data_IF_984361313927
#
_entry.id   IF_984361313927
#
_cell.length_a   1.000
_cell.length_b   1.000
_cell.length_c   1.000
_cell.angle_alpha   90.00
_cell.angle_beta   90.00
_cell.angle_gamma   90.00
#
_symmetry.space_group_name_H-M   'P 1'
#
loop_
_entity.id
_entity.type
_entity.pdbx_description
1 polymer ?
#
# COMPACT_ATOMS: atom_id res chain seq x y z
N UNK A 1 13.30 25.00 28.25
CA UNK A 1 14.20 25.65 29.80
C UNK A 1 14.65 24.39 30.73
N UNK A 2 15.45 23.44 30.96
CA UNK A 2 16.15 22.74 32.06
C UNK A 2 17.49 23.36 32.44
N UNK A 3 17.47 23.15 33.98
CA UNK A 3 18.72 23.96 34.52
C UNK A 3 19.62 22.89 35.00
N UNK A 4 20.73 23.56 34.50
CA UNK A 4 21.96 22.38 34.78
C UNK A 4 22.52 22.52 36.40
N UNK A 5 22.36 21.54 36.92
CA UNK A 5 22.64 21.76 38.38
C UNK A 5 24.23 21.17 38.60
N UNK A 6 25.17 21.54 38.35
CA UNK A 6 26.68 21.53 38.58
C UNK A 6 27.29 21.42 40.24
N UNK A 7 27.60 20.06 40.40
CA UNK A 7 28.20 19.91 41.89
C UNK A 7 29.57 19.72 41.84
N UNK A 8 30.08 20.44 42.38
CA UNK A 8 31.47 20.54 42.63
C UNK A 8 32.08 19.65 43.55
N UNK A 9 32.62 18.66 43.56
CA UNK A 9 33.60 17.67 44.66
C UNK A 9 34.57 18.30 45.00
N UNK A 10 35.72 18.96 45.10
CA UNK A 10 37.61 18.70 45.62
C UNK A 10 38.14 17.70 45.90
N UNK A 11 38.87 17.36 45.34
CA UNK A 11 39.66 16.05 46.05
C UNK A 11 41.37 15.92 44.92
N UNK A 12 42.32 16.71 45.43
CA UNK A 12 43.46 16.50 44.96
C UNK A 12 44.31 15.66 44.90
N UNK A 13 45.06 15.11 43.80
CA UNK A 13 46.16 14.20 43.09
C UNK A 13 46.51 13.62 42.46
N UNK A 14 46.91 13.81 41.15
CA UNK A 14 47.83 13.11 40.25
C UNK A 14 46.88 12.81 38.77
N UNK A 15 47.14 13.86 37.70
CA UNK A 15 47.11 14.10 36.27
C UNK A 15 46.46 12.64 35.72
N UNK A 16 45.23 12.62 35.46
CA UNK A 16 45.24 11.83 33.90
C UNK A 16 43.41 12.44 33.79
N UNK A 17 43.54 13.00 32.55
CA UNK A 17 42.59 14.10 31.47
C UNK A 17 41.28 12.68 31.72
N UNK A 18 40.44 12.59 32.34
CA UNK A 18 39.02 11.91 32.79
C UNK A 18 38.31 12.37 31.64
N UNK A 19 38.03 11.92 30.70
CA UNK A 19 37.08 11.66 29.24
C UNK A 19 35.70 11.97 29.61
N UNK A 20 35.27 13.24 29.96
CA UNK A 20 33.69 12.95 30.63
C UNK A 20 32.84 12.48 29.37
N UNK A 21 31.94 11.25 30.22
CA UNK A 21 31.14 10.72 29.43
C UNK A 21 29.86 11.40 29.86
N UNK A 22 29.23 12.15 28.77
CA UNK A 22 28.38 12.90 28.77
C UNK A 22 26.88 11.46 29.13
N UNK A 23 26.43 11.19 29.59
CA UNK A 23 24.93 10.64 29.39
C UNK A 23 24.05 11.52 29.64
N UNK A 24 23.77 11.46 27.64
CA UNK A 24 22.39 11.89 27.68
C UNK A 24 21.56 11.14 27.76
N UNK A 25 20.37 11.11 28.85
CA UNK A 25 18.93 10.62 29.32
C UNK A 25 18.69 10.61 28.10
N UNK A 26 18.21 9.80 27.06
CA UNK A 26 16.70 9.44 25.86
C UNK A 26 15.17 10.47 26.91
N UNK A 27 14.98 11.75 25.95
CA UNK A 27 13.70 12.26 26.48
C UNK A 27 12.92 11.28 26.42
N UNK A 28 11.89 10.94 27.59
CA UNK A 28 10.85 10.16 27.64
C UNK A 28 9.66 11.17 26.83
N UNK A 29 10.18 10.81 25.39
CA UNK A 29 8.74 11.16 24.83
C UNK A 29 7.31 10.35 25.05
N UNK A 30 6.88 11.11 26.23
CA UNK A 30 5.29 10.61 26.10
C UNK A 30 4.39 10.78 25.25
N UNK A 31 3.72 9.94 24.21
CA UNK A 31 3.11 9.87 23.50
C UNK A 31 1.82 10.10 23.81
N UNK A 32 1.02 11.40 23.05
CA UNK A 32 -0.56 11.41 23.15
C UNK A 32 -1.11 10.23 23.78
N UNK A 33 -2.02 10.31 24.58
CA UNK A 33 -3.23 9.60 24.96
C UNK A 33 -4.49 9.46 23.62
N UNK A 34 -3.97 8.65 23.02
CA UNK A 34 -4.78 8.65 21.67
C UNK A 34 -5.73 7.27 22.02
N UNK A 35 -7.72 7.96 22.18
CA UNK A 35 -8.48 7.08 22.37
C UNK A 35 -8.82 6.33 20.72
N UNK A 36 -9.70 4.91 21.58
CA UNK A 36 -9.73 4.43 20.08
C UNK A 36 -10.85 4.35 19.59
N UNK A 37 -11.18 4.94 18.46
CA UNK A 37 -12.70 4.81 17.69
C UNK A 37 -12.70 3.33 18.17
N UNK A 38 -14.10 2.80 17.97
CA UNK A 38 -14.14 1.52 18.68
C UNK A 38 -13.67 0.04 17.06
N UNK A 39 -13.90 1.28 15.87
CA UNK A 39 -13.79 0.62 14.83
C UNK A 39 -12.47 0.38 13.89
N UNK A 40 -11.82 1.46 14.55
CA UNK A 40 -10.33 1.38 13.53
C UNK A 40 -9.38 0.30 14.27
N UNK A 41 -8.64 -0.76 13.64
CA UNK A 41 -7.80 -1.81 14.11
C UNK A 41 -6.69 -1.69 13.93
N UNK A 42 -6.56 -0.84 12.91
CA UNK A 42 -5.07 -0.36 12.21
C UNK A 42 -4.98 0.96 12.50
N UNK A 43 -4.42 1.67 13.74
CA UNK A 43 -3.45 3.43 13.41
C UNK A 43 -2.06 3.38 13.30
N UNK A 44 -1.83 4.05 12.81
CA UNK A 44 -0.44 4.82 12.56
C UNK A 44 -0.79 6.48 12.02
N UNK A 45 -0.03 7.29 12.70
CA UNK A 45 0.32 8.70 12.76
C UNK A 45 1.58 8.95 12.75
N UNK A 46 1.96 10.01 12.02
CA UNK A 46 3.10 10.65 11.52
C UNK A 46 4.48 9.48 11.48
N UNK A 47 4.12 8.34 10.94
CA UNK A 47 5.19 6.95 11.38
C UNK A 47 6.78 7.36 10.01
N UNK A 48 7.66 7.32 10.50
CA UNK A 48 8.94 7.79 10.21
C UNK A 48 10.08 6.46 10.38
N UNK A 49 10.45 6.24 9.42
CA UNK A 49 11.25 5.10 8.86
C UNK A 49 12.56 5.16 7.98
N UNK A 50 13.97 5.42 8.51
CA UNK A 50 14.98 5.66 8.14
C UNK A 50 16.04 4.42 8.33
N UNK A 51 16.61 4.13 6.90
CA UNK A 51 17.82 2.65 6.72
C UNK A 51 19.27 3.42 6.73
N UNK A 52 20.08 3.16 7.41
CA UNK A 52 21.49 3.69 6.81
C UNK A 52 21.92 2.85 5.84
N UNK A 53 22.24 3.93 4.85
CA UNK A 53 22.76 3.39 3.61
C UNK A 53 24.41 2.93 3.87
N UNK A 54 24.74 1.08 3.39
CA UNK A 54 25.85 0.72 3.38
C UNK A 54 26.92 1.69 2.59
N UNK A 55 27.69 2.43 3.02
CA UNK A 55 29.18 3.01 1.68
C UNK A 55 29.57 2.03 1.26
N UNK A 56 29.94 1.96 0.41
CA UNK A 56 31.42 1.91 -0.38
C UNK A 56 32.70 1.82 0.33
N UNK A 57 33.55 1.09 0.30
CA UNK A 57 35.00 1.30 0.33
C UNK A 57 36.05 2.88 0.16
N UNK A 58 35.68 2.95 -0.96
CA UNK A 58 35.84 4.13 -1.72
C UNK A 58 35.03 5.85 -1.21
N UNK A 59 33.99 5.41 -0.38
CA UNK A 59 33.22 6.92 0.04
C UNK A 59 33.50 6.71 1.45
N UNK A 60 34.00 5.60 1.88
CA UNK A 60 34.51 5.70 3.31
C UNK A 60 35.83 6.60 3.57
N UNK A 61 36.48 6.41 2.58
CA UNK A 61 37.65 7.01 2.48
C UNK A 61 37.97 8.18 1.88
N UNK A 62 36.61 9.03 1.27
CA UNK A 62 36.09 10.08 0.87
C UNK A 62 35.90 11.22 1.94
N UNK A 63 34.77 10.85 2.83
CA UNK A 63 34.15 11.08 3.91
C UNK A 63 34.11 10.18 4.91
N UNK A 64 34.95 10.16 5.86
CA UNK A 64 34.81 9.31 7.29
C UNK A 64 34.16 9.49 8.42
N UNK A 65 33.06 10.61 8.35
CA UNK A 65 32.42 11.15 8.95
C UNK A 65 30.92 11.84 8.40
N UNK A 66 30.09 10.60 8.21
CA UNK A 66 28.78 10.57 8.33
C UNK A 66 28.34 9.94 7.64
N UNK A 67 26.75 9.23 7.99
CA UNK A 67 26.00 8.36 7.80
C UNK A 67 25.12 8.86 6.45
N UNK A 68 24.62 8.36 5.72
CA UNK A 68 24.12 8.49 4.72
C UNK A 68 22.61 7.50 5.08
N UNK A 69 21.58 8.32 4.85
CA UNK A 69 20.13 7.47 5.28
C UNK A 69 19.26 7.47 4.14
N UNK A 70 18.53 6.65 4.05
CA UNK A 70 17.76 6.38 2.97
C UNK A 70 16.07 6.52 3.80
N UNK A 71 15.08 7.28 3.40
CA UNK A 71 14.08 7.75 3.83
C UNK A 71 12.85 6.36 3.70
N UNK A 72 12.68 5.77 4.40
CA UNK A 72 11.67 4.62 3.88
C UNK A 72 10.16 4.69 3.64
N UNK A 73 9.74 5.41 4.88
CA UNK A 73 8.48 6.21 5.79
C UNK A 73 9.12 7.63 5.74
N UNK A 74 8.05 8.62 5.60
CA UNK A 74 8.30 10.21 6.34
C UNK A 74 6.82 10.45 6.64
N UNK A 75 6.66 10.34 7.60
CA UNK A 75 5.03 11.02 8.40
C UNK A 75 3.91 10.30 7.97
N UNK A 76 4.00 8.96 7.72
CA UNK A 76 3.10 7.77 7.58
C UNK A 76 1.80 7.90 8.16
N UNK A 77 0.38 8.57 7.52
CA UNK A 77 -0.24 8.58 8.84
C UNK A 77 -1.99 7.71 7.79
N UNK A 78 -2.03 6.87 8.59
CA UNK A 78 -3.77 5.89 7.60
C UNK A 78 -4.34 5.25 8.83
N UNK A 79 -5.70 4.63 8.53
CA UNK A 79 -6.31 3.88 9.66
C UNK A 79 -7.02 3.09 8.77
N UNK A 80 -7.15 1.58 9.53
CA UNK A 80 -7.63 0.53 9.08
C UNK A 80 -9.00 0.21 9.72
N UNK A 81 -10.25 0.17 9.04
CA UNK A 81 -11.38 -0.92 9.88
C UNK A 81 -11.36 -1.93 10.56
N UNK A 82 -11.85 -2.19 11.04
CA UNK A 82 -12.17 -3.92 11.90
C UNK A 82 -12.73 -4.46 10.20
N UNK A 83 -12.72 -5.69 10.18
CA UNK A 83 -13.01 -6.65 8.04
C UNK A 83 -13.43 -5.39 7.62
N UNK A 84 -12.77 -4.85 7.30
CA UNK A 84 -11.76 -4.01 5.87
C UNK A 84 -10.97 -4.57 5.23
N UNK A 85 -11.40 -5.00 3.98
CA UNK A 85 -9.89 -5.13 2.73
C UNK A 85 -9.55 -3.48 2.13
N UNK A 86 -8.10 -3.32 3.03
CA UNK A 86 -7.39 -1.95 2.71
C UNK A 86 -6.55 -2.62 1.82
N UNK A 87 -6.39 -1.46 0.62
CA UNK A 87 -5.13 -1.69 -0.42
C UNK A 87 -4.29 -0.80 0.08
N UNK A 88 -2.98 -1.25 -0.09
CA UNK A 88 -1.51 -0.61 0.37
C UNK A 88 -1.19 -0.33 -0.90
N UNK A 89 -1.48 0.69 -2.04
CA UNK A 89 -1.11 1.17 -3.49
C UNK A 89 0.21 1.88 -3.57
N UNK A 90 1.53 1.31 -4.76
CA UNK A 90 2.33 1.96 -4.65
C UNK A 90 3.48 1.82 -5.17
N UNK A 91 4.63 2.12 -6.42
CA UNK A 91 5.50 1.93 -6.98
C UNK A 91 6.61 0.44 -5.94
N UNK A 92 7.44 0.29 -6.76
CA UNK A 92 8.27 -0.32 -5.84
C UNK A 92 9.25 0.54 -4.66
N UNK A 93 9.81 0.14 -3.81
CA UNK A 93 10.39 1.34 -2.92
C UNK A 93 9.72 2.10 -2.15
N UNK A 94 8.39 2.08 -2.49
CA UNK A 94 7.55 3.49 -2.15
C UNK A 94 7.17 2.82 -0.74
N UNK A 95 7.86 2.29 0.38
CA UNK A 95 7.46 2.12 1.67
C UNK A 95 6.76 0.77 2.21
N UNK A 96 5.73 0.09 1.03
CA UNK A 96 5.03 -0.58 1.76
C UNK A 96 5.76 -2.16 2.77
N UNK A 97 6.18 -2.80 2.12
CA UNK A 97 7.25 -3.86 2.97
C UNK A 97 7.68 -3.30 4.45
N UNK A 98 8.01 -1.94 4.44
CA UNK A 98 8.52 -1.34 5.61
C UNK A 98 7.43 -1.16 6.19
N UNK A 99 6.62 -0.53 5.73
CA UNK A 99 5.10 -0.32 6.89
C UNK A 99 4.40 -1.59 7.40
N UNK A 100 4.69 -2.40 6.66
CA UNK A 100 4.39 -4.07 7.11
C UNK A 100 4.96 -5.02 8.33
N UNK A 101 6.32 -4.33 7.80
CA UNK A 101 7.59 -4.84 8.98
C UNK A 101 7.67 -4.22 10.13
N UNK A 102 6.43 -3.13 10.16
CA UNK A 102 6.59 -1.99 11.71
C UNK A 102 5.95 -2.79 12.02
N UNK A 103 4.30 -2.79 11.59
CA UNK A 103 3.32 -2.99 11.98
C UNK A 103 3.42 -4.89 12.80
N UNK A 104 3.86 -5.54 11.82
CA UNK A 104 4.17 -7.22 12.14
C UNK A 104 5.43 -6.77 13.18
N UNK A 105 6.12 -5.73 13.79
CA UNK A 105 6.90 -5.97 15.10
C UNK A 105 8.14 -6.19 14.76
N UNK A 106 8.20 -6.71 13.33
CA UNK A 106 9.80 -7.03 12.58
C UNK A 106 11.18 -6.07 12.88
N UNK A 107 10.79 -4.80 12.71
CA UNK A 107 11.42 -3.49 13.17
C UNK A 107 10.52 -2.14 13.80
N UNK A 108 11.28 -1.39 14.42
CA UNK A 108 10.96 -0.13 15.15
C UNK A 108 10.92 0.68 14.02
N UNK A 109 9.93 1.60 14.35
CA UNK A 109 10.11 2.73 13.94
C UNK A 109 11.00 3.80 14.59
N UNK A 110 11.39 5.21 13.55
CA UNK A 110 11.96 6.14 14.29
C UNK A 110 11.49 7.31 14.74
N UNK A 111 10.07 7.51 14.37
CA UNK A 111 9.30 8.34 14.95
C UNK A 111 7.89 7.87 14.57
N UNK A 112 6.82 8.70 15.64
CA UNK A 112 5.25 8.23 15.26
C UNK A 112 4.89 6.82 15.81
N UNK A 113 3.82 7.04 15.86
CA UNK A 113 3.24 6.02 16.69
C UNK A 113 2.20 4.76 15.39
N UNK A 114 2.80 3.61 15.77
CA UNK A 114 1.59 2.80 14.74
C UNK A 114 1.07 1.70 16.24
N UNK A 115 -0.48 1.36 15.87
CA UNK A 115 -1.27 0.52 17.01
C UNK A 115 -1.91 -0.34 16.05
N UNK A 116 -2.17 -1.61 16.84
CA UNK A 116 -2.90 -2.91 16.22
C UNK A 116 -3.80 -2.85 17.39
N UNK A 117 -5.30 -3.09 16.82
CA UNK A 117 -6.20 -3.07 17.63
C UNK A 117 -5.91 -2.74 19.57
N UNK A 118 -5.21 -1.72 19.59
CA UNK A 118 -5.21 -1.07 20.60
C UNK A 118 -4.41 -0.78 21.27
N UNK A 119 -2.89 -1.69 20.69
CA UNK A 119 -2.11 -2.38 21.24
C UNK A 119 -0.53 -1.68 20.65
N UNK A 120 0.34 -0.86 21.05
CA UNK A 120 1.07 -0.55 20.51
C UNK A 120 2.11 -1.46 19.98
N UNK A 121 2.98 -1.62 18.51
CA UNK A 121 3.51 -1.97 18.20
C UNK A 121 4.64 -2.24 18.69
N UNK A 122 5.51 -1.34 19.20
CA UNK A 122 6.57 -1.63 19.88
C UNK A 122 6.32 -1.92 21.35
N UNK A 123 5.93 -1.46 22.21
CA UNK A 123 5.48 -1.83 23.68
C UNK A 123 4.41 -2.94 23.82
N UNK A 124 3.62 -3.20 22.95
CA UNK A 124 2.72 -4.67 23.41
C UNK A 124 2.81 -5.60 21.98
N UNK A 125 4.27 -5.75 21.57
CA UNK A 125 4.40 -6.36 20.65
C UNK A 125 4.55 -7.95 20.44
N UNK A 126 4.10 -8.35 21.79
CA UNK A 126 3.87 -9.78 21.81
C UNK A 126 2.76 -10.31 21.42
N UNK A 127 1.44 -9.15 22.23
CA UNK A 127 0.25 -8.83 21.95
C UNK A 127 -0.44 -8.71 20.15
N UNK A 128 0.66 -7.33 19.93
CA UNK A 128 0.36 -7.28 18.33
C UNK A 128 0.61 -8.52 17.52
N UNK A 129 1.86 -9.57 17.87
CA UNK A 129 2.05 -10.71 17.33
C UNK A 129 1.01 -11.66 17.30
N UNK A 130 -0.03 -11.74 18.15
CA UNK A 130 -1.44 -12.87 18.32
C UNK A 130 -2.37 -12.23 17.44
N UNK A 131 -2.44 -11.10 17.40
CA UNK A 131 -3.47 -10.42 16.50
C UNK A 131 -3.37 -10.35 15.23
N UNK A 132 -1.79 -9.83 14.54
CA UNK A 132 -1.69 -9.71 13.37
C UNK A 132 -0.56 -10.79 12.74
N UNK A 133 -1.33 -11.54 11.61
CA UNK A 133 0.09 -12.40 10.84
C UNK A 133 0.19 -11.77 9.52
N UNK A 134 1.50 -12.12 9.37
CA UNK A 134 1.94 -11.33 7.95
C UNK A 134 2.00 -12.52 7.22
N UNK A 135 1.57 -12.85 5.71
CA UNK A 135 1.40 -13.86 4.97
C UNK A 135 2.58 -13.02 3.61
N UNK A 136 3.98 -12.94 4.40
CA UNK A 136 4.70 -12.67 3.20
C UNK A 136 5.43 -13.40 2.45
N UNK A 137 5.59 -13.34 1.45
CA UNK A 137 6.11 -14.57 0.73
C UNK A 137 7.56 -14.42 0.40
N UNK A 138 7.94 -15.38 1.30
CA UNK A 138 9.32 -15.50 2.03
C UNK A 138 10.14 -17.12 1.42
N UNK A 139 10.82 -17.24 0.24
CA UNK A 139 11.23 -18.39 -0.49
C UNK A 139 10.92 -19.31 0.58
N UNK A 140 11.79 -19.37 1.57
CA UNK A 140 12.15 -20.33 3.38
C UNK A 140 10.86 -20.99 3.95
N UNK A 141 9.84 -20.18 3.73
CA UNK A 141 8.86 -20.01 4.70
C UNK A 141 8.03 -21.19 4.73
N UNK A 142 8.39 -21.91 3.67
CA UNK A 142 7.72 -23.86 3.54
C UNK A 142 8.86 -24.29 3.34
N UNK A 143 8.47 -25.57 3.92
CA UNK A 143 9.39 -26.72 3.72
C UNK A 143 8.65 -27.81 2.32
N UNK A 144 9.59 -27.25 1.34
CA UNK A 144 9.52 -27.88 0.36
C UNK A 144 9.75 -29.88 -0.03
N UNK A 145 9.84 -30.09 0.65
CA UNK A 145 9.83 -31.48 0.97
C UNK A 145 9.05 -32.19 2.24
N UNK A 146 7.75 -31.40 2.96
CA UNK A 146 6.91 -31.98 3.16
C UNK A 146 5.72 -31.08 2.67
N UNK A 147 4.48 -32.55 3.50
CA UNK A 147 3.04 -31.89 2.33
C UNK A 147 2.48 -30.70 3.36
N UNK A 148 1.69 -30.43 2.68
CA UNK A 148 0.70 -29.29 3.13
C UNK A 148 0.18 -29.08 4.47
N UNK A 149 0.19 -30.61 5.17
CA UNK A 149 -0.76 -30.99 6.09
C UNK A 149 0.44 -30.82 7.01
N UNK A 150 2.02 -31.54 6.91
CA UNK A 150 2.90 -31.35 7.78
C UNK A 150 3.84 -30.24 8.12
N UNK A 151 3.44 -29.15 6.85
CA UNK A 151 3.91 -27.81 7.26
C UNK A 151 3.31 -27.31 8.02
N UNK A 152 1.77 -27.32 7.95
CA UNK A 152 0.63 -26.90 8.90
C UNK A 152 0.92 -27.21 10.39
N UNK A 153 1.31 -28.47 10.93
CA UNK A 153 1.29 -29.25 12.06
C UNK A 153 2.45 -28.35 12.64
N UNK A 154 3.70 -28.42 11.69
CA UNK A 154 4.66 -27.90 12.41
C UNK A 154 3.88 -26.12 12.55
N UNK A 155 3.97 -25.33 12.30
CA UNK A 155 3.26 -23.99 12.86
C UNK A 155 2.02 -24.18 13.99
N UNK A 156 1.57 -24.99 13.63
CA UNK A 156 0.54 -25.37 14.75
C UNK A 156 1.25 -25.60 16.05
N UNK A 157 2.39 -26.70 16.25
CA UNK A 157 2.61 -26.64 17.57
C UNK A 157 3.66 -25.63 17.96
N UNK A 158 4.27 -23.97 16.85
CA UNK A 158 5.00 -23.23 17.37
C UNK A 158 3.83 -22.18 17.56
N UNK A 159 2.31 -22.35 17.38
CA UNK A 159 1.47 -21.48 17.64
C UNK A 159 0.75 -22.26 19.54
N UNK A 160 1.08 -23.43 19.84
CA UNK A 160 1.31 -23.39 20.82
C UNK A 160 0.31 -24.91 20.90
N UNK A 161 -0.73 -25.08 19.61
CA UNK A 161 -1.48 -26.09 19.55
C UNK A 161 -0.85 -27.74 19.70
N UNK A 162 -1.59 -28.76 20.13
CA UNK A 162 -1.36 -29.97 20.18
C UNK A 162 -2.72 -30.55 19.98
N UNK A 163 -1.69 -32.20 19.89
CA UNK A 163 -3.17 -33.04 19.92
C UNK A 163 -4.14 -33.06 18.78
N UNK A 164 -5.59 -33.00 19.25
CA UNK A 164 -6.64 -33.25 18.62
C UNK A 164 -6.66 -31.38 18.48
N UNK A 165 -6.57 -30.81 18.76
CA UNK A 165 -6.86 -29.29 18.59
C UNK A 165 -6.01 -28.69 17.84
N UNK A 166 -4.54 -29.36 17.52
CA UNK A 166 -3.86 -29.38 16.44
C UNK A 166 -4.23 -29.50 15.03
N UNK A 167 -5.08 -30.94 15.17
CA UNK A 167 -5.21 -31.29 13.77
C UNK A 167 -6.11 -31.19 13.43
N UNK A 168 -7.55 -30.19 14.32
CA UNK A 168 -8.50 -29.76 14.26
C UNK A 168 -8.60 -28.56 13.25
N UNK A 169 -7.76 -27.71 14.01
CA UNK A 169 -7.17 -25.95 13.35
C UNK A 169 -6.21 -26.72 11.81
N UNK A 170 -5.31 -27.54 11.70
CA UNK A 170 -5.10 -28.29 10.44
C UNK A 170 -5.85 -28.29 9.37
N UNK A 171 -6.93 -29.29 9.98
CA UNK A 171 -8.03 -29.46 9.09
C UNK A 171 -9.03 -28.08 8.46
N UNK A 172 -9.24 -27.47 9.47
CA UNK A 172 -10.07 -26.31 9.41
C UNK A 172 -9.72 -25.06 8.32
N UNK A 173 -7.92 -24.73 8.77
CA UNK A 173 -7.44 -24.14 7.57
C UNK A 173 -7.12 -24.71 5.99
N UNK A 174 -7.20 -26.25 5.95
CA UNK A 174 -6.70 -26.75 4.55
C UNK A 174 -8.36 -26.74 4.22
N UNK A 175 -9.39 -26.61 4.94
CA UNK A 175 -10.54 -26.19 3.74
C UNK A 175 -10.77 -25.36 3.60
N UNK A 176 -10.35 -24.35 4.68
CA UNK A 176 -10.80 -22.72 4.47
C UNK A 176 -10.03 -22.32 3.00
N UNK A 177 -8.59 -22.72 2.79
CA UNK A 177 -8.31 -22.70 1.49
C UNK A 177 -8.08 -23.51 0.31
N UNK A 178 -9.08 -24.19 0.43
CA UNK A 178 -8.80 -25.30 -0.61
C UNK A 178 -8.07 -25.91 -1.02
N UNK A 179 -7.09 -26.76 0.25
CA UNK A 179 -6.38 -27.25 -0.13
C UNK A 179 -6.25 -28.80 0.14
N UNK A 180 -7.45 -29.33 1.20
CA UNK A 180 -7.98 -30.69 2.03
C UNK A 180 -7.61 -31.50 0.74
N UNK A 181 -7.72 -31.70 -0.69
CA UNK A 181 -7.54 -32.80 -1.26
C UNK A 181 -6.18 -32.55 -1.42
N UNK A 182 -5.09 -32.03 -1.66
CA UNK A 182 -4.20 -31.56 -1.71
C UNK A 182 -3.53 -31.30 -0.58
N UNK A 183 -3.76 -31.31 0.38
CA UNK A 183 -2.90 -31.60 1.62
C UNK A 183 -2.04 -32.82 2.30
N UNK A 184 -2.04 -34.22 1.36
CA UNK A 184 -1.07 -34.96 1.44
C UNK A 184 0.40 -34.76 0.29
N UNK A 185 -0.26 -33.95 -0.77
CA UNK A 185 1.06 -33.46 -1.56
C UNK A 185 2.22 -32.87 -0.59
N UNK A 186 3.78 -33.24 -1.41
CA UNK A 186 4.34 -32.32 -1.23
C UNK A 186 4.59 -31.02 -1.72
N UNK A 187 4.93 -30.06 -0.97
CA UNK A 187 4.99 -28.42 -1.17
C UNK A 187 5.49 -28.14 -2.50
N UNK A 188 6.45 -29.04 -2.52
CA UNK A 188 7.33 -28.82 -3.67
C UNK A 188 6.59 -29.05 -5.38
N UNK A 189 5.57 -29.88 -5.37
CA UNK A 189 4.78 -30.05 -6.59
C UNK A 189 3.64 -29.22 -6.51
N UNK A 190 3.47 -27.98 -5.72
CA UNK A 190 2.05 -27.07 -5.55
C UNK A 190 2.59 -26.33 -6.73
N UNK A 191 1.35 -25.89 -7.30
CA UNK A 191 1.48 -24.68 -8.17
C UNK A 191 1.74 -23.10 -7.31
N UNK A 192 2.24 -22.33 -7.99
CA UNK A 192 2.54 -20.63 -7.54
C UNK A 192 1.52 -20.44 -6.58
N UNK A 193 -0.28 -20.67 -6.91
CA UNK A 193 -1.49 -20.85 -6.21
C UNK A 193 -1.60 -21.59 -4.94
N UNK A 194 -1.22 -22.68 -5.14
CA UNK A 194 -1.34 -23.30 -4.08
C UNK A 194 -0.12 -23.17 -2.75
N UNK A 195 0.51 -22.59 -3.56
CA UNK A 195 1.46 -22.34 -2.41
C UNK A 195 1.30 -20.88 -1.63
N UNK A 196 0.44 -19.91 -2.44
CA UNK A 196 -0.14 -18.63 -2.11
C UNK A 196 -0.70 -18.97 -0.79
N UNK A 197 -2.12 -19.80 -1.62
CA UNK A 197 -2.94 -20.21 -0.10
C UNK A 197 -2.36 -20.95 0.83
N UNK A 198 -1.69 -22.06 0.88
CA UNK A 198 -0.83 -22.11 2.46
C UNK A 198 0.15 -21.85 2.72
N UNK A 199 0.57 -20.32 2.76
CA UNK A 199 1.06 -19.52 2.77
C UNK A 199 -0.16 -18.61 4.09
N UNK A 200 -1.19 -18.43 3.18
CA UNK A 200 -2.43 -18.08 3.85
C UNK A 200 -2.74 -19.16 5.35
N UNK A 201 -3.52 -19.85 4.73
CA UNK A 201 -3.39 -21.85 5.47
C UNK A 201 -2.83 -21.41 7.32
N UNK A 202 -1.08 -21.05 7.02
CA UNK A 202 -0.54 -21.21 7.85
C UNK A 202 -0.36 -19.59 8.60
N UNK A 203 -0.90 -18.52 8.06
CA UNK A 203 -1.03 -17.45 8.64
C UNK A 203 -2.28 -17.45 9.50
N UNK A 204 -3.39 -18.17 9.15
CA UNK A 204 -4.78 -18.11 9.58
C UNK A 204 -4.98 -19.71 10.95
N UNK A 205 -3.96 -20.14 10.67
CA UNK A 205 -3.75 -21.03 12.00
C UNK A 205 -3.66 -20.53 13.49
N UNK A 206 -3.02 -19.14 13.41
CA UNK A 206 -3.28 -18.55 14.61
C UNK A 206 -4.27 -17.69 14.68
N UNK A 207 -5.07 -17.85 14.28
CA UNK A 207 -6.95 -16.96 14.04
C UNK A 207 -6.67 -15.57 14.25
N UNK A 208 -5.52 -14.96 13.75
CA UNK A 208 -5.57 -13.48 13.70
C UNK A 208 -6.84 -12.99 13.55
N UNK A 209 -6.91 -11.18 14.18
CA UNK A 209 -7.95 -10.48 13.23
C UNK A 209 -7.36 -9.56 12.22
N UNK A 210 -6.18 -10.16 11.68
CA UNK A 210 -5.65 -8.86 11.21
C UNK A 210 -4.41 -9.54 10.53
N UNK A 211 -4.73 -9.70 8.97
CA UNK A 211 -3.84 -10.62 7.83
C UNK A 211 -3.18 -9.43 7.35
N UNK A 212 -1.87 -9.47 7.00
CA UNK A 212 -1.20 -8.83 6.24
C UNK A 212 -0.41 -9.53 5.22
N UNK A 213 -0.89 -8.97 3.69
CA UNK A 213 -0.69 -10.08 2.80
C UNK A 213 0.83 -8.93 1.73
N UNK A 214 1.51 -9.22 1.28
CA UNK A 214 2.36 -8.36 0.33
C UNK A 214 2.90 -9.20 -1.07
N UNK A 215 1.92 -8.65 -1.83
CA UNK A 215 2.34 -8.89 -3.04
C UNK A 215 1.53 -10.34 -3.57
N UNK A 216 0.46 -10.52 -3.21
CA UNK A 216 -0.30 -12.04 -3.17
C UNK A 216 -0.41 -12.70 -4.51
N UNK A 217 -0.74 -11.58 -5.02
CA UNK A 217 -1.07 -12.35 -6.68
C UNK A 217 0.47 -12.11 -7.92
N UNK A 218 1.47 -11.55 -7.14
CA UNK A 218 2.29 -11.69 -8.47
C UNK A 218 2.56 -12.58 -8.87
N UNK A 219 2.75 -14.06 -8.67
CA UNK A 219 2.96 -15.46 -9.31
C UNK A 219 2.15 -15.96 -9.66
N UNK A 220 0.74 -15.60 -9.68
CA UNK A 220 -0.17 -15.82 -10.41
C UNK A 220 -1.12 -15.75 -11.63
N UNK A 221 -1.51 -16.82 -12.55
CA UNK A 221 -1.77 -16.43 -13.49
C UNK A 221 -3.11 -15.74 -13.58
N UNK A 222 -4.04 -15.28 -14.57
CA UNK A 222 -5.10 -14.33 -14.55
C UNK A 222 -6.27 -14.97 -13.45
N UNK A 223 -6.16 -16.03 -14.11
CA UNK A 223 -7.61 -17.21 -13.93
C UNK A 223 -7.40 -17.18 -12.03
N UNK A 224 -5.95 -17.88 -12.18
CA UNK A 224 -5.72 -18.19 -10.46
C UNK A 224 -5.83 -17.17 -9.54
N UNK A 225 -5.53 -15.92 -9.58
CA UNK A 225 -5.57 -14.50 -9.58
C UNK A 225 -7.11 -13.77 -9.42
N UNK A 226 -8.00 -14.21 -9.66
CA UNK A 226 -9.48 -14.05 -10.10
C UNK A 226 -9.99 -14.82 -9.10
N UNK A 227 -9.34 -15.93 -8.86
CA UNK A 227 -10.12 -16.89 -7.93
C UNK A 227 -9.21 -16.70 -6.18
N UNK A 228 -8.19 -16.36 -6.12
CA UNK A 228 -7.33 -16.03 -4.82
C UNK A 228 -8.63 -14.92 -4.40
N UNK A 229 -8.66 -13.85 -5.59
CA UNK A 229 -9.49 -12.53 -5.09
C UNK A 229 -10.59 -12.97 -4.20
N UNK A 230 -11.46 -13.82 -4.94
CA UNK A 230 -13.09 -14.00 -4.29
C UNK A 230 -12.24 -14.87 -3.32
N UNK A 231 -11.67 -15.92 -3.33
CA UNK A 231 -11.26 -16.70 -1.65
C UNK A 231 -10.72 -15.99 -0.94
N UNK A 232 -10.10 -14.11 -0.44
CA UNK A 232 -9.95 -13.52 -0.11
C UNK A 232 -11.25 -12.68 0.41
N UNK A 233 -11.71 -12.21 -0.48
CA UNK A 233 -13.25 -11.40 -0.15
C UNK A 233 -14.01 -12.01 0.79
N UNK A 234 -14.84 -13.53 0.24
CA UNK A 234 -15.60 -14.35 0.68
C UNK A 234 -15.28 -15.20 1.53
N UNK A 235 -13.90 -15.93 2.02
CA UNK A 235 -13.69 -16.63 3.06
C UNK A 235 -13.17 -15.73 4.31
N UNK A 236 -12.10 -15.38 3.74
CA UNK A 236 -11.28 -14.64 4.88
C UNK A 236 -11.80 -12.96 5.45
N UNK A 237 -12.56 -12.16 4.88
CA UNK A 237 -12.96 -11.17 5.06
C UNK A 237 -14.53 -11.56 5.40
N UNK A 238 -15.46 -11.56 4.72
CA UNK A 238 -16.86 -11.97 4.90
C UNK A 238 -17.38 -12.66 6.27
N UNK A 239 -16.65 -14.11 5.77
CA UNK A 239 -17.08 -15.43 6.87
C UNK A 239 -16.23 -15.59 7.98
N UNK A 240 -14.76 -14.98 8.07
CA UNK A 240 -14.02 -15.19 9.44
C UNK A 240 -13.86 -13.78 10.06
N UNK A 241 -14.23 -12.43 9.32
CA UNK A 241 -14.39 -11.38 10.14
C UNK A 241 -13.20 -10.57 10.03
N UNK A 242 -12.28 -10.97 9.12
CA UNK A 242 -10.57 -10.85 8.93
C UNK A 242 -10.81 -9.60 8.40
N UNK A 243 -9.54 -8.93 9.31
CA UNK A 243 -9.19 -7.81 8.71
C UNK A 243 -7.82 -7.81 7.74
N UNK A 244 -8.14 -7.57 6.60
CA UNK A 244 -6.92 -7.72 5.42
C UNK A 244 -6.18 -6.30 4.89
N UNK A 245 -4.97 -6.09 5.37
CA UNK A 245 -4.22 -5.32 4.76
C UNK A 245 -3.32 -5.63 3.69
N UNK A 246 -3.62 -5.44 2.15
CA UNK A 246 -2.65 -5.65 1.08
C UNK A 246 -1.41 -4.82 -0.02
N UNK A 247 -0.23 -4.76 0.07
CA UNK A 247 0.00 -4.08 -0.23
C UNK A 247 0.21 -4.99 -1.79
N UNK A 248 0.09 -4.07 -2.96
CA UNK A 248 0.23 -4.04 -4.11
C UNK A 248 0.93 -3.06 -5.05
N UNK A 249 1.67 -3.59 -6.00
CA UNK A 249 1.74 -2.49 -7.10
C UNK A 249 1.22 -2.23 -8.13
N UNK A 250 0.10 -3.48 -8.04
CA UNK A 250 -0.87 -3.85 -9.40
C UNK A 250 -2.58 -2.98 -9.06
N UNK A 251 -2.55 -2.00 -9.40
CA UNK A 251 -3.42 -0.89 -9.12
C UNK A 251 -4.74 -1.91 -9.41
N UNK A 252 -5.03 -2.64 -10.71
CA UNK A 252 -6.34 -3.63 -10.79
C UNK A 252 -6.95 -4.22 -9.84
N UNK A 253 -5.68 -4.75 -9.04
CA UNK A 253 -5.89 -5.59 -7.96
C UNK A 253 -6.52 -4.64 -6.71
N UNK A 254 -5.70 -3.77 -6.94
CA UNK A 254 -6.37 -2.73 -5.29
C UNK A 254 -7.67 -2.16 -5.42
N UNK A 255 -8.19 -1.45 -6.78
CA UNK A 255 -9.22 -1.23 -7.58
C UNK A 255 -10.31 -2.26 -6.99
N UNK A 256 -10.29 -3.50 -7.93
CA UNK A 256 -11.42 -4.43 -7.54
C UNK A 256 -11.34 -5.34 -6.40
N UNK A 257 -10.63 -5.56 -5.54
CA UNK A 257 -10.28 -5.51 -4.48
C UNK A 257 -10.84 -5.12 -3.34
N UNK A 258 -10.24 -4.08 -3.03
CA UNK A 258 -9.99 -3.58 -1.87
C UNK A 258 -11.16 -2.48 -1.35
N UNK A 259 -11.56 -2.32 -0.45
CA UNK A 259 -12.64 -1.56 -0.51
C UNK A 259 -12.87 0.02 0.02
N UNK A 260 -11.38 0.28 0.71
CA UNK A 260 -10.49 1.17 0.61
C UNK A 260 -8.94 1.56 0.10
N UNK A 261 -8.36 2.45 -0.79
CA UNK A 261 -6.72 2.31 -1.05
C UNK A 261 -6.29 3.50 -0.28
N UNK A 262 -5.04 3.14 0.18
CA UNK A 262 -3.70 3.98 0.29
C UNK A 262 -2.74 4.46 -0.50
N UNK A 263 -2.35 5.40 -1.61
CA UNK A 263 -1.48 5.35 -2.17
C UNK A 263 -0.63 5.77 -1.57
N UNK A 264 0.58 5.52 -1.75
CA UNK A 264 2.11 5.76 -1.08
C UNK A 264 2.88 5.64 -2.50
N UNK A 265 3.69 6.63 -2.12
CA UNK A 265 4.96 6.94 -3.00
C UNK A 265 5.94 7.48 -2.24
N UNK A 266 7.45 7.05 -1.94
CA UNK A 266 8.39 7.70 -1.55
C UNK A 266 8.30 8.03 0.04
N UNK A 267 7.96 7.23 0.74
CA UNK A 267 7.60 6.43 2.01
C UNK A 267 6.04 8.08 2.72
N UNK A 268 5.83 8.32 1.29
CA UNK A 268 4.54 9.30 1.80
C UNK A 268 3.11 8.52 1.41
N UNK A 269 1.99 9.23 2.02
CA UNK A 269 0.76 8.78 1.72
C UNK A 269 -0.05 10.48 0.87
N UNK A 270 0.03 9.91 -0.52
CA UNK A 270 -0.39 10.79 -1.65
C UNK A 270 -1.90 10.70 -1.38
N UNK A 271 -2.66 9.59 -1.21
CA UNK A 271 -4.12 9.69 -1.34
C UNK A 271 -4.78 8.81 -0.45
N UNK A 272 -5.91 8.85 0.33
CA UNK A 272 -6.67 7.58 0.65
C UNK A 272 -8.21 7.65 0.20
N UNK A 273 -8.55 6.77 0.00
CA UNK A 273 -10.21 6.72 -0.48
C UNK A 273 -10.92 5.28 -1.02
N UNK A 274 -12.28 5.70 -1.10
CA UNK A 274 -12.87 3.95 -2.26
C UNK A 274 -12.35 4.25 -3.14
N UNK A 275 -11.90 3.20 -3.73
CA UNK A 275 -11.91 3.16 -5.11
C UNK A 275 -12.47 4.25 -6.57
N UNK A 276 -13.60 3.65 -6.16
CA UNK A 276 -14.45 4.49 -6.84
C UNK A 276 -14.44 6.05 -6.39
N UNK A 277 -14.25 6.58 -5.47
CA UNK A 277 -13.91 8.21 -5.06
C UNK A 277 -12.61 8.93 -5.69
N UNK A 278 -11.16 7.76 -5.51
CA UNK A 278 -9.96 8.55 -5.92
C UNK A 278 -10.08 8.31 -7.66
N UNK A 279 -10.92 7.19 -8.07
CA UNK A 279 -10.83 7.17 -9.65
C UNK A 279 -11.56 8.53 -10.37
N UNK A 280 -12.70 9.31 -9.67
CA UNK A 280 -13.34 10.51 -9.96
C UNK A 280 -12.77 11.33 -9.46
N UNK A 281 -11.89 11.58 -8.54
CA UNK A 281 -11.07 12.85 -8.11
C UNK A 281 -9.51 12.66 -8.80
N UNK A 282 -9.21 12.04 -9.65
CA UNK A 282 -7.75 11.87 -10.41
C UNK A 282 -8.49 11.74 -11.95
N UNK A 283 -9.30 10.81 -12.64
CA UNK A 283 -9.96 11.42 -13.58
C UNK A 283 -10.64 12.44 -14.11
N UNK A 284 -9.75 13.62 -14.38
CA UNK A 284 -10.18 14.62 -14.74
C UNK A 284 -11.32 14.35 -15.50
N UNK A 285 -12.51 14.65 -15.78
CA UNK A 285 -13.27 13.98 -17.20
C UNK A 285 -12.47 13.62 -18.30
N UNK A 286 -11.80 12.86 -18.52
CA UNK A 286 -11.41 12.75 -19.64
C UNK A 286 -11.86 12.40 -20.63
N UNK A 287 -12.75 12.54 -21.83
CA UNK A 287 -13.56 12.39 -22.99
C UNK A 287 -12.78 11.91 -24.52
N UNK A 288 -13.16 11.63 -25.11
CA UNK A 288 -12.81 11.28 -26.48
C UNK A 288 -13.83 11.81 -27.22
N UNK A 289 -13.59 13.38 -28.30
CA UNK A 289 -14.16 13.54 -28.70
C UNK A 289 -14.10 13.16 -30.26
N UNK A 290 -14.62 13.01 -31.42
CA UNK A 290 -14.94 12.74 -32.88
C UNK A 290 -15.15 13.33 -33.47
N UNK A 291 -14.34 14.16 -34.20
CA UNK A 291 -15.05 15.33 -35.36
C UNK A 291 -14.49 15.43 -36.54
N UNK A 292 -14.98 15.66 -37.54
CA UNK A 292 -14.47 16.28 -38.69
C UNK A 292 -13.20 16.62 -38.65
N UNK A 293 -12.05 15.81 -39.38
CA UNK A 293 -10.90 16.68 -39.57
C UNK A 293 -10.98 18.72 -39.99
N UNK A 294 -11.57 19.00 -41.26
CA UNK A 294 -11.85 19.61 -41.27
C UNK A 294 -12.55 21.03 -40.76
N UNK A 295 -13.02 20.35 -39.06
CA UNK A 295 -13.62 21.27 -38.06
C UNK A 295 -12.65 21.01 -36.98
N UNK A 296 -11.64 20.42 -36.58
CA UNK A 296 -10.80 20.02 -35.86
C UNK A 296 -9.98 20.94 -35.44
N UNK A 297 -9.70 21.95 -36.02
CA UNK A 297 -9.49 23.51 -35.72
C UNK A 297 -10.44 24.55 -35.04
N UNK A 298 -12.16 24.54 -35.76
CA UNK A 298 -12.94 25.15 -34.69
C UNK A 298 -12.80 24.43 -33.82
N UNK A 299 -12.79 22.66 -33.28
CA UNK A 299 -12.91 22.38 -31.86
C UNK A 299 -11.42 22.88 -31.20
N UNK A 300 -10.74 22.83 -31.10
CA UNK A 300 -9.56 23.38 -30.70
C UNK A 300 -9.84 24.84 -30.23
N UNK A 301 -10.32 25.27 -31.11
CA UNK A 301 -10.78 26.86 -30.86
C UNK A 301 -11.71 27.12 -29.86
N UNK A 302 -12.57 26.08 -29.60
CA UNK A 302 -13.59 26.67 -28.58
C UNK A 302 -12.19 25.60 -27.65
N UNK A 303 -11.64 24.66 -26.96
CA UNK A 303 -11.48 24.28 -26.61
C UNK A 303 -10.43 25.23 -25.26
N UNK A 304 -9.43 25.73 -26.02
CA UNK A 304 -8.23 26.90 -25.82
C UNK A 304 -8.92 28.28 -25.34
N UNK A 305 -10.28 28.66 -25.65
CA UNK A 305 -11.25 30.00 -25.54
C UNK A 305 -12.20 29.24 -24.28
N UNK A 306 -11.88 28.45 -23.86
CA UNK A 306 -12.53 27.60 -22.47
C UNK A 306 -11.80 28.20 -21.01
N UNK A 307 -10.49 28.68 -20.97
CA UNK A 307 -10.08 29.36 -20.12
C UNK A 307 -9.37 28.27 -18.76
N UNK A 308 -9.19 27.23 -20.13
CA UNK A 308 -8.55 26.45 -18.47
C UNK A 308 -9.17 24.83 -18.12
N UNK A 309 -10.50 25.11 -18.71
CA UNK A 309 -11.59 24.25 -18.25
C UNK A 309 -11.78 23.55 -18.89
N UNK A 310 -11.08 23.43 -20.77
CA UNK A 310 -11.07 22.26 -21.19
C UNK A 310 -9.65 22.12 -22.21
N UNK A 311 -9.08 21.04 -21.88
CA UNK A 311 -7.51 20.52 -22.44
C UNK A 311 -7.51 19.84 -23.03
N UNK A 312 -6.91 19.83 -24.59
CA UNK A 312 -6.74 18.94 -25.47
C UNK A 312 -5.21 18.08 -24.92
N UNK A 313 -5.63 16.96 -24.62
CA UNK A 313 -4.06 15.88 -23.77
C UNK A 313 -3.62 15.21 -25.16
N UNK A 314 -4.25 14.91 -26.39
CA UNK A 314 -4.38 14.19 -27.10
C UNK A 314 -4.63 14.40 -28.61
N UNK A 315 -3.87 14.17 -29.81
CA UNK A 315 -4.46 14.71 -30.96
C UNK A 315 -4.64 13.00 -31.71
N UNK A 316 -5.99 12.73 -32.19
CA UNK A 316 -5.80 11.37 -33.13
C UNK A 316 -5.30 12.09 -34.38
N UNK A 317 -5.42 10.86 -35.37
CA UNK A 317 -5.12 11.20 -36.88
C UNK A 317 -6.23 10.27 -37.61
N UNK A 318 -6.36 11.60 -38.63
CA UNK A 318 -7.83 11.30 -39.79
C UNK A 318 -8.05 9.84 -39.70
N UNK A 319 -8.91 8.84 -39.85
CA UNK A 319 -9.52 8.28 -40.23
C UNK A 319 -9.72 7.68 -41.76
N UNK A 320 -10.11 6.57 -42.38
CA UNK A 320 -10.62 6.72 -43.82
C UNK A 320 -11.55 7.92 -44.27
N UNK A 321 -12.26 7.61 -43.02
CA UNK A 321 -13.83 8.53 -43.27
C UNK A 321 -13.62 10.07 -42.93
N UNK A 322 -11.95 10.61 -42.84
CA UNK A 322 -11.80 11.64 -42.52
C UNK A 322 -11.96 12.23 -40.51
N UNK A 323 -12.70 11.10 -39.90
CA UNK A 323 -12.56 11.41 -38.68
C UNK A 323 -11.44 11.79 -37.75
N UNK A 324 -11.47 12.52 -37.07
CA UNK A 324 -10.54 12.92 -36.04
C UNK A 324 -10.57 12.36 -34.39
N UNK A 325 -10.13 11.67 -33.67
CA UNK A 325 -10.86 11.04 -32.10
C UNK A 325 -9.33 11.90 -31.30
N UNK A 326 -9.99 12.95 -30.24
CA UNK A 326 -9.18 13.70 -29.79
C UNK A 326 -9.41 13.62 -28.62
N UNK A 327 -8.68 13.52 -27.51
CA UNK A 327 -8.94 13.32 -26.31
C UNK A 327 -8.56 14.62 -25.53
N UNK A 328 -9.74 14.84 -24.75
CA UNK A 328 -9.95 16.22 -24.23
C UNK A 328 -10.02 15.99 -22.87
N UNK A 329 -9.43 16.63 -21.52
CA UNK A 329 -9.87 16.88 -20.70
C UNK A 329 -10.44 18.06 -20.41
N UNK A 330 -11.52 17.85 -19.37
CA UNK A 330 -12.65 18.78 -19.04
C UNK A 330 -12.97 19.07 -17.26
N UNK A 331 -12.78 19.93 -16.86
CA UNK A 331 -12.81 20.49 -15.56
C UNK A 331 -14.61 20.44 -15.07
N UNK A 332 -14.89 20.13 -14.21
CA UNK A 332 -16.39 20.43 -13.44
C UNK A 332 -17.32 19.21 -14.33
N UNK A 333 -16.89 17.67 -14.48
CA UNK A 333 -17.36 16.67 -14.84
C UNK A 333 -18.36 16.86 -15.71
N UNK A 334 -19.38 16.00 -15.36
CA UNK A 334 -20.53 16.03 -16.90
C UNK A 334 -21.25 17.65 -16.84
N UNK A 335 -21.37 18.77 -15.92
CA UNK A 335 -21.48 20.20 -16.37
C UNK A 335 -20.78 20.42 -17.18
N UNK A 336 -19.34 20.14 -16.83
CA UNK A 336 -18.32 21.04 -18.08
C UNK A 336 -18.26 20.07 -19.01
N UNK A 337 -18.43 18.88 -19.17
CA UNK A 337 -18.97 17.94 -20.40
C UNK A 337 -19.93 18.85 -21.03
N UNK A 338 -21.53 19.47 -20.64
CA UNK A 338 -22.29 19.58 -21.67
C UNK A 338 -21.97 21.16 -21.82
N UNK A 339 -21.07 21.95 -21.29
CA UNK A 339 -21.14 23.36 -21.46
C UNK A 339 -19.83 22.89 -22.90
N UNK A 340 -18.82 22.07 -22.67
CA UNK A 340 -18.19 22.09 -23.94
C UNK A 340 -18.76 21.65 -25.44
N UNK A 341 -19.59 20.54 -24.83
CA UNK A 341 -20.53 20.08 -26.11
C UNK A 341 -21.79 20.88 -26.75
N UNK A 342 -21.92 21.75 -25.29
CA UNK A 342 -23.19 23.31 -26.32
C UNK A 342 -21.72 23.98 -26.85
N UNK A 343 -20.91 24.66 -26.92
CA UNK A 343 -20.15 25.40 -27.16
C UNK A 343 -19.77 24.94 -28.68
N UNK A 344 -19.24 23.69 -28.72
CA UNK A 344 -19.18 23.20 -30.11
C UNK A 344 -20.14 22.77 -31.16
N UNK A 345 -21.73 23.06 -30.83
CA UNK A 345 -22.87 23.04 -31.10
C UNK A 345 -22.86 24.17 -32.05
N UNK A 346 -22.87 25.62 -31.00
CA UNK A 346 -22.91 26.97 -31.30
C UNK A 346 -22.05 27.37 -32.36
N UNK A 347 -21.24 26.60 -32.69
CA UNK A 347 -19.99 26.86 -33.71
C UNK A 347 -20.14 26.16 -34.92
N UNK A 348 -21.01 25.22 -34.64
CA UNK A 348 -21.66 24.50 -35.84
C UNK A 348 -20.99 23.16 -35.97
N UNK A 349 -20.17 22.87 -34.97
CA UNK A 349 -19.00 21.74 -35.03
C UNK A 349 -19.48 20.31 -35.19
N UNK A 350 -20.00 19.53 -35.99
CA UNK A 350 -20.39 18.14 -36.07
C UNK A 350 -19.48 17.23 -35.03
N UNK A 351 -20.19 16.69 -33.68
CA UNK A 351 -19.44 15.62 -33.07
C UNK A 351 -20.36 14.42 -33.72
N UNK A 352 -19.49 13.26 -33.84
CA UNK A 352 -19.98 12.12 -34.30
C UNK A 352 -19.84 11.44 -32.88
N UNK A 353 -19.21 11.34 -32.12
CA UNK A 353 -19.12 10.77 -30.74
C UNK A 353 -18.50 11.43 -29.95
N UNK A 354 -19.07 11.23 -27.93
CA UNK A 354 -18.31 11.69 -27.10
C UNK A 354 -18.11 10.68 -25.95
N UNK A 355 -17.58 10.57 -25.97
CA UNK A 355 -17.77 9.31 -25.12
C UNK A 355 -16.78 9.43 -23.59
N UNK A 356 -16.49 8.90 -22.62
CA UNK A 356 -15.96 9.27 -20.90
C UNK A 356 -14.63 8.17 -21.44
N UNK A 357 -13.50 8.51 -21.57
CA UNK A 357 -12.10 7.81 -21.74
C UNK A 357 -12.13 7.27 -19.86
N UNK A 358 -11.56 5.83 -20.21
CA UNK A 358 -11.42 5.34 -18.40
C UNK A 358 -10.18 5.53 -18.48
N UNK A 359 -9.05 6.09 -18.04
CA UNK A 359 -7.51 6.43 -18.03
C UNK A 359 -6.89 5.05 -17.52
N UNK A 360 -6.02 4.76 -18.54
CA UNK A 360 -5.08 3.52 -18.37
C UNK A 360 -4.76 3.85 -16.49
N UNK A 361 -4.88 2.68 -15.50
CA UNK A 361 -4.53 2.84 -14.62
C UNK A 361 -3.01 2.69 -14.47
N UNK A 362 -1.72 2.87 -15.05
CA UNK A 362 -0.73 3.45 -14.77
C UNK A 362 -0.67 5.07 -14.65
N UNK A 363 -1.57 5.34 -15.65
CA UNK A 363 -1.74 7.13 -15.67
C UNK A 363 -2.28 7.28 -14.89
N UNK A 364 -3.48 6.71 -14.15
CA UNK A 364 -3.92 7.03 -13.23
C UNK A 364 -3.07 7.44 -11.80
N UNK A 365 -2.42 6.11 -11.24
CA UNK A 365 -1.08 6.19 -10.44
C UNK A 365 0.05 6.87 -10.94
N UNK A 366 0.40 7.86 -11.77
CA UNK A 366 1.30 8.92 -12.62
C UNK A 366 0.74 10.31 -11.77
N UNK A 367 -0.66 10.36 -11.90
CA UNK A 367 -1.31 11.30 -11.70
C UNK A 367 -1.72 11.74 -10.08
N UNK A 368 -1.70 10.67 -9.83
CA UNK A 368 -2.11 10.26 -8.05
C UNK A 368 -0.53 11.21 -7.13
N UNK A 369 0.30 10.53 -7.69
CA UNK A 369 2.06 10.72 -7.43
C UNK A 369 1.71 12.21 -7.67
N UNK A 370 2.14 12.98 -8.94
CA UNK A 370 2.55 14.05 -9.19
C UNK A 370 1.55 14.65 -8.52
N UNK A 371 0.06 14.55 -8.29
CA UNK A 371 -0.41 15.47 -7.37
C UNK A 371 -0.19 15.59 -6.37
N UNK A 372 0.14 14.73 -5.62
CA UNK A 372 0.87 14.80 -3.99
C UNK A 372 2.13 15.71 -4.27
N UNK A 373 2.91 15.94 -5.13
CA UNK A 373 4.32 15.82 -5.16
C UNK A 373 4.28 17.26 -5.18
N UNK A 374 2.98 18.65 -5.95
CA UNK A 374 2.96 19.63 -5.76
C UNK A 374 2.89 20.45 -7.58
N UNK A 375 3.36 19.12 -8.07
CA UNK A 375 4.02 19.28 -9.43
C UNK A 375 2.71 19.56 -9.95
N UNK A 376 2.62 21.01 -11.46
CA UNK A 376 0.89 20.56 -12.14
C UNK A 376 1.57 18.77 -13.02
N UNK A 377 0.35 18.61 -12.97
CA UNK A 377 0.45 16.96 -14.05
C UNK A 377 0.70 17.45 -15.58
N UNK A 378 2.06 17.87 -16.21
CA UNK A 378 2.66 17.96 -16.66
C UNK A 378 3.78 19.02 -17.03
N UNK A 379 5.23 18.67 -16.60
CA UNK A 379 6.59 19.37 -17.39
C UNK A 379 7.07 18.22 -18.41
#
# INVERSE_FOLDING_TARGET
MGVARVSRTAGAAHGVTSLATIHTEPAEFEPPVVRPTPDVVVRVDSLTKRFAIRRGWSEILRRPRGVSYATALDGVSLQVRRGELFGLLGPNGAGKTTLFKILSTLITPDGGVAMVDGCHVVRDAARVRRLLAPAIPEERSLSWRLTARQNLDVFAALHGLAGTAASHAVDEVLAATELTETGTKMVGQFSSGMRQRLLIARALLGRPSILLLDEPTRSLDPISARRFRTFLRDEVVRRRGCTVLLATHRAEEALELCDRIAVLDRGRVSAIGAPDALMRDIAGARYQVRVQARDHAAMSAVANASRGTVRVVAHGEPDAEGWVADDVEIAGGSTGAATFLGALGQRGVPVASFERVTLPLDELIERLVARSAGVPANA
#
